data_IF_193587877921
#
_entry.id   IF_193587877921
#
_cell.length_a   1.000
_cell.length_b   1.000
_cell.length_c   1.000
_cell.angle_alpha   90.00
_cell.angle_beta   90.00
_cell.angle_gamma   90.00
#
_symmetry.space_group_name_H-M   'P 1'
#
loop_
_entity.id
_entity.type
_entity.pdbx_description
1 polymer ?
#
# COMPACT_ATOMS: atom_id res chain seq x y z
N UNK A 1 5.40 9.19 14.62
CA UNK A 1 6.76 8.15 13.77
C UNK A 1 6.02 7.13 12.95
N UNK A 2 6.40 6.89 12.03
CA UNK A 2 5.74 6.23 10.39
C UNK A 2 4.92 5.11 10.77
N UNK A 3 5.13 4.60 11.88
CA UNK A 3 4.18 3.63 12.55
C UNK A 3 2.97 3.96 12.42
N UNK A 4 2.83 4.97 13.26
CA UNK A 4 1.58 5.88 13.94
C UNK A 4 1.17 6.52 12.30
N UNK A 5 1.17 7.05 11.86
CA UNK A 5 0.35 6.94 10.38
C UNK A 5 -0.01 5.62 9.51
N UNK A 6 0.94 4.77 9.99
CA UNK A 6 0.46 3.56 9.12
C UNK A 6 -0.83 2.74 10.27
N UNK A 7 -0.89 2.92 11.71
CA UNK A 7 -1.68 1.77 12.16
C UNK A 7 -3.02 3.28 11.92
N UNK A 8 -3.23 4.38 12.08
CA UNK A 8 -4.24 5.36 11.67
C UNK A 8 -4.89 5.44 10.23
N UNK A 9 -3.28 5.07 9.56
CA UNK A 9 -4.09 4.52 8.05
C UNK A 9 -5.30 2.89 7.68
N UNK A 10 -4.38 1.97 8.60
CA UNK A 10 -5.23 0.90 8.99
C UNK A 10 -6.31 0.95 9.05
N UNK A 11 -6.80 2.03 10.95
CA UNK A 11 -8.02 2.20 11.32
C UNK A 11 -9.18 2.88 10.26
N UNK A 12 -8.29 4.18 9.48
CA UNK A 12 -9.60 4.73 8.51
C UNK A 12 -9.71 3.77 7.53
N UNK A 13 -8.90 2.53 6.81
CA UNK A 13 -9.33 1.74 6.10
C UNK A 13 -10.22 0.73 5.97
N UNK A 14 -10.40 0.46 7.66
CA UNK A 14 -11.34 -0.64 7.75
C UNK A 14 -12.78 0.72 8.27
N UNK A 15 -12.62 1.78 8.28
CA UNK A 15 -14.00 2.51 8.39
C UNK A 15 -14.83 3.43 6.87
N UNK A 16 -14.07 2.90 6.28
CA UNK A 16 -13.99 2.85 4.73
C UNK A 16 -13.52 3.96 4.35
N UNK A 17 -12.64 4.91 4.70
CA UNK A 17 -12.00 6.05 4.47
C UNK A 17 -10.71 5.80 4.30
N UNK A 18 -10.95 5.53 2.55
CA UNK A 18 -9.71 5.43 1.61
C UNK A 18 -8.93 6.29 1.62
N UNK A 19 -9.80 7.48 0.97
CA UNK A 19 -8.49 8.38 0.86
C UNK A 19 -7.88 9.25 1.90
N UNK A 20 -8.40 9.26 2.82
CA UNK A 20 -7.69 9.74 4.27
C UNK A 20 -6.21 8.50 4.90
N UNK A 21 -6.52 7.08 4.30
CA UNK A 21 -6.04 5.99 4.56
C UNK A 21 -4.65 6.05 3.52
N UNK A 22 -4.99 6.28 2.58
CA UNK A 22 -3.70 6.81 1.38
C UNK A 22 -3.02 7.95 2.06
N UNK A 23 -3.67 8.98 2.53
CA UNK A 23 -2.75 10.30 2.79
C UNK A 23 -1.89 9.88 3.78
N UNK A 24 -2.27 8.78 5.21
CA UNK A 24 -1.50 8.05 6.25
C UNK A 24 -0.60 7.22 5.78
N UNK A 25 -0.64 6.56 4.75
CA UNK A 25 0.26 5.49 3.94
C UNK A 25 1.37 6.52 3.98
N UNK A 26 1.12 7.74 2.44
CA UNK A 26 1.95 8.61 1.90
C UNK A 26 2.62 8.72 3.26
N UNK A 27 2.41 9.52 4.18
CA UNK A 27 3.13 10.56 5.53
C UNK A 27 4.26 9.53 6.27
N UNK A 28 3.35 7.85 6.09
CA UNK A 28 4.62 6.53 6.35
C UNK A 28 5.94 6.77 5.83
N UNK A 29 5.44 6.71 4.79
CA UNK A 29 6.46 6.27 3.34
C UNK A 29 7.20 7.77 3.32
N UNK A 30 6.98 9.04 3.59
CA UNK A 30 7.40 10.20 3.53
C UNK A 30 8.24 10.12 4.68
N UNK A 31 8.26 9.68 5.98
CA UNK A 31 8.87 9.15 7.12
C UNK A 31 10.17 8.04 6.92
N UNK A 32 9.41 7.10 6.76
CA UNK A 32 10.21 6.10 5.94
C UNK A 32 9.88 5.31 4.80
N UNK A 33 10.98 5.70 3.79
CA UNK A 33 11.08 5.24 2.53
C UNK A 33 11.37 4.04 2.26
N UNK A 34 11.94 3.53 3.03
CA UNK A 34 12.11 1.61 3.09
C UNK A 34 10.47 0.92 4.18
N UNK A 35 9.66 1.74 4.11
CA UNK A 35 8.77 1.02 4.98
C UNK A 35 7.39 0.46 3.85
N UNK A 36 8.21 -0.94 3.70
CA UNK A 36 7.67 -2.02 2.67
C UNK A 36 6.28 -2.32 3.12
N UNK A 37 5.48 -2.75 4.03
CA UNK A 37 4.30 -2.83 4.67
C UNK A 37 3.32 -1.36 4.26
N UNK A 38 3.34 -0.17 4.31
CA UNK A 38 2.82 1.07 4.20
C UNK A 38 3.05 0.65 2.84
N UNK A 39 3.50 0.69 1.65
CA UNK A 39 3.77 0.65 0.21
C UNK A 39 2.22 -0.72 -0.09
N UNK A 40 3.00 -1.95 0.69
CA UNK A 40 1.88 -2.73 0.33
C UNK A 40 -0.02 -2.74 0.57
N UNK A 41 -0.17 -1.93 1.72
CA UNK A 41 -1.21 -1.22 1.82
C UNK A 41 -1.59 -0.20 0.78
N UNK A 42 -1.04 0.65 0.81
CA UNK A 42 -1.68 1.49 -0.12
C UNK A 42 -1.59 0.99 -1.11
N UNK A 43 -0.62 0.26 -2.08
CA UNK A 43 -1.19 -0.55 -3.02
C UNK A 43 -2.44 -1.35 -2.96
N UNK A 44 -3.06 -2.06 -1.84
CA UNK A 44 -4.15 -2.53 -1.92
C UNK A 44 -5.52 -1.44 -2.21
N UNK A 45 -5.35 -0.59 -1.45
CA UNK A 45 -6.23 0.83 -1.77
C UNK A 45 -6.50 1.06 -3.02
N UNK A 46 -5.11 1.23 -3.85
CA UNK A 46 -5.25 2.14 -4.65
C UNK A 46 -6.04 0.55 -5.94
N UNK A 47 -5.32 -0.18 -5.58
CA UNK A 47 -6.25 -1.63 -6.24
C UNK A 47 -7.98 -1.57 -6.20
N UNK A 48 -8.01 -1.23 -5.12
CA UNK A 48 -9.87 -1.07 -4.93
C UNK A 48 -10.41 0.05 -5.21
N UNK A 49 -9.93 0.91 -5.46
CA UNK A 49 -10.11 2.38 -5.85
C UNK A 49 -9.94 2.32 -7.43
N UNK A 50 -9.39 1.55 -8.18
CA UNK A 50 -8.95 1.31 -9.38
C UNK A 50 -7.98 2.01 -10.08
N UNK A 51 -7.31 2.38 -9.36
CA UNK A 51 -5.59 2.85 -9.93
C UNK A 51 -4.66 1.39 -10.05
N UNK A 52 -5.15 0.79 -11.09
CA UNK A 52 -4.15 -0.83 -10.97
C UNK A 52 -3.15 -0.16 -11.18
N UNK A 53 -2.26 0.73 -11.97
CA UNK A 53 -1.49 1.34 -12.43
C UNK A 53 -0.47 1.54 -10.92
N UNK A 54 -1.22 2.58 -10.09
CA UNK A 54 0.03 2.88 -9.23
C UNK A 54 -0.30 1.89 -7.88
N UNK A 55 -1.55 0.91 -7.81
CA UNK A 55 -1.29 -0.08 -6.83
C UNK A 55 0.36 -1.08 -7.30
N UNK A 56 0.03 -1.32 -8.84
CA UNK A 56 1.47 -2.07 -9.00
C UNK A 56 2.56 -1.57 -8.77
N UNK A 57 2.76 -0.17 -8.90
CA UNK A 57 4.18 0.73 -8.36
C UNK A 57 4.65 0.44 -6.92
N UNK A 58 2.75 0.34 -6.33
CA UNK A 58 3.48 0.15 -4.59
C UNK A 58 4.34 -1.46 -4.36
N UNK A 59 2.85 -2.23 -4.77
CA UNK A 59 3.54 -3.64 -4.57
C UNK A 59 4.56 -3.88 -5.06
N UNK A 60 5.48 -3.46 -6.55
CA UNK A 60 6.99 -3.63 -6.86
C UNK A 60 8.08 -2.84 -5.86
N UNK A 61 7.56 -1.37 -5.07
CA UNK A 61 8.18 -1.41 -4.53
C UNK A 61 8.54 -1.80 -3.09
N UNK A 62 7.35 -2.48 -2.50
CA UNK A 62 6.82 -3.58 -1.64
C UNK A 62 8.01 -4.55 -1.59
N UNK A 63 7.82 -5.10 -2.88
CA UNK A 63 8.70 -6.25 -3.17
C UNK A 63 10.25 -6.04 -3.04
N UNK A 64 10.70 -4.49 -3.58
CA UNK A 64 11.78 -4.16 -3.73
C UNK A 64 12.52 -4.31 -2.33
N UNK A 65 11.49 -3.36 -1.48
CA UNK A 65 12.02 -3.56 0.49
C UNK A 65 12.28 -5.25 0.49
N UNK A 66 11.03 -5.78 0.44
CA UNK A 66 10.99 -7.43 1.34
C UNK A 66 10.48 -8.28 -0.25
N UNK A 67 11.74 -8.87 -0.95
CA UNK A 67 11.30 -9.67 -2.17
C UNK A 67 10.84 -10.82 -1.69
N UNK A 68 10.70 -11.67 -0.36
CA UNK A 68 9.86 -12.51 0.05
C UNK A 68 8.56 -12.37 0.42
N UNK A 69 7.65 -11.23 0.21
CA UNK A 69 6.16 -10.79 0.22
C UNK A 69 5.54 -11.38 -0.47
N UNK A 70 4.75 -12.13 0.24
CA UNK A 70 3.89 -13.47 -0.79
C UNK A 70 2.14 -12.51 -1.10
N UNK A 71 1.82 -12.20 -0.04
CA UNK A 71 1.23 -10.50 -0.15
C UNK A 71 1.07 -9.80 -1.47
N UNK A 72 2.50 -9.12 -1.11
CA UNK A 72 2.68 -8.29 -2.62
C UNK A 72 2.96 -9.08 -3.99
N UNK A 73 3.04 -10.04 -3.91
CA UNK A 73 3.59 -11.25 -5.14
C UNK A 73 2.03 -11.40 -5.64
N UNK A 74 1.20 -12.22 -4.76
CA UNK A 74 -0.48 -12.03 -5.00
C UNK A 74 -1.27 -10.69 -5.49
N UNK A 75 -0.81 -9.55 -4.76
CA UNK A 75 -1.82 -8.59 -4.88
C UNK A 75 -1.04 -8.18 -6.13
N UNK A 76 0.19 -7.83 -7.11
CA UNK A 76 0.50 -6.97 -7.84
C UNK A 76 0.11 -8.06 -9.32
N UNK A 77 0.07 -9.60 -8.86
CA UNK A 77 -0.46 -10.50 -9.67
C UNK A 77 -1.83 -10.47 -10.11
N UNK A 78 -2.35 -10.38 -9.08
CA UNK A 78 -4.32 -9.87 -9.52
C UNK A 78 -4.26 -8.51 -9.75
N UNK A 79 -3.88 -7.25 -9.42
CA UNK A 79 -3.70 -6.15 -10.10
C UNK A 79 -3.54 -6.24 -11.75
N UNK A 80 -2.71 -7.47 -12.54
CA UNK A 80 -2.18 -6.94 -13.82
C UNK A 80 -3.16 -8.06 -14.32
N UNK A 81 -3.53 -9.57 -13.64
CA UNK A 81 -5.02 -9.68 -14.61
C UNK A 81 -5.83 -9.07 -14.47
N UNK A 82 -6.20 -7.85 -13.77
CA UNK A 82 -7.30 -7.10 -13.66
C UNK A 82 -7.19 -5.75 -14.45
N UNK A 83 -6.12 -5.34 -15.30
CA UNK A 83 -5.16 -4.53 -15.96
C UNK A 83 -6.25 -4.69 -17.87
#
# INVERSE_FOLDING_TARGET
MEQEFYYRGIDKAQKGDLVGAIGDFDKAIEINPEFGEAFSKRGSLRFDLGDKEGAIADYTQALRINPQSIECYLGRGLTRLAL
#
